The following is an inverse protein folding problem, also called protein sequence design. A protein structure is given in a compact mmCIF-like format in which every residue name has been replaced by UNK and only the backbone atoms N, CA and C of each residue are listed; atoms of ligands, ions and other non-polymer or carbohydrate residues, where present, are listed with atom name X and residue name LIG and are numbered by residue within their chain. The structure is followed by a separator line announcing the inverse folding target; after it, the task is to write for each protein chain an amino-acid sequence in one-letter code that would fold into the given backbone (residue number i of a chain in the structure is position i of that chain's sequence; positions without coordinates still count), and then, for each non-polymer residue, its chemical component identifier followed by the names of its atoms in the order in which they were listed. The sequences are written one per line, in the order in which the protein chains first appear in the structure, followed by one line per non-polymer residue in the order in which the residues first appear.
data_IF_887215534261
#
_entry.id   IF_887215534261
#
_cell.length_a   1.000
_cell.length_b   1.000
_cell.length_c   1.000
_cell.angle_alpha   90.00
_cell.angle_beta   90.00
_cell.angle_gamma   90.00
#
_symmetry.space_group_name_H-M   'P 1'
#
loop_
_entity.id
_entity.type
_entity.pdbx_description
1 polymer ?
#
# COMPACT_ATOMS: atom_id res chain seq x y z
N UNK A 1 -2.57 -7.58 9.14
CA UNK A 1 -3.81 -7.73 8.66
C UNK A 1 -3.49 -8.59 7.14
N UNK A 2 -4.38 -9.54 7.23
CA UNK A 2 -4.57 -10.50 5.80
C UNK A 2 -4.87 -9.20 4.72
N UNK A 3 -4.21 -9.22 3.53
CA UNK A 3 -4.88 -7.94 2.53
C UNK A 3 -5.77 -8.33 1.47
N UNK A 4 -6.55 -7.97 1.47
CA UNK A 4 -8.11 -7.80 0.83
C UNK A 4 -8.07 -6.84 -0.52
N UNK A 5 -7.11 -6.07 -0.08
CA UNK A 5 -6.77 -4.92 -0.78
C UNK A 5 -5.70 -3.63 -0.41
N UNK A 6 -4.75 -2.82 -1.46
CA UNK A 6 -3.43 -2.23 -0.86
C UNK A 6 -3.52 -1.31 0.25
N UNK A 7 -5.44 -0.67 -0.29
CA UNK A 7 -6.70 0.32 0.77
C UNK A 7 -6.34 -0.18 1.70
N UNK A 8 -6.86 -1.00 2.05
CA UNK A 8 -6.92 -1.79 3.50
C UNK A 8 -5.83 -1.98 4.39
N UNK A 9 -4.96 -2.40 3.33
CA UNK A 9 -3.79 -2.62 4.00
C UNK A 9 -2.72 -1.25 4.68
N UNK A 10 -2.71 -0.22 4.06
CA UNK A 10 -2.21 1.14 4.22
C UNK A 10 -3.37 1.98 5.74
N UNK A 11 -4.58 1.52 5.28
CA UNK A 11 -5.38 1.96 6.98
C UNK A 11 -5.24 0.99 7.74
N UNK A 12 -4.91 -0.03 8.01
CA UNK A 12 -4.15 -1.12 9.01
C UNK A 12 -2.96 -0.06 9.79
N UNK A 13 -2.29 -0.47 8.58
CA UNK A 13 -0.71 0.14 9.06
C UNK A 13 -0.95 1.58 9.67
N UNK A 14 -1.90 2.71 9.15
CA UNK A 14 -2.25 4.14 10.07
C UNK A 14 -2.77 3.93 10.94
N UNK A 15 -3.54 2.91 10.78
CA UNK A 15 -4.50 2.83 12.49
C UNK A 15 -3.34 2.05 13.55
N UNK A 16 -2.48 1.47 13.33
CA UNK A 16 -1.31 0.65 14.23
C UNK A 16 -0.26 2.02 14.48
N UNK A 17 -0.11 2.94 13.55
CA UNK A 17 0.65 3.36 14.20
C UNK A 17 0.44 5.03 14.85
N UNK A 18 -1.21 5.30 14.78
CA UNK A 18 -1.87 6.39 15.78
C UNK A 18 -2.26 5.67 16.68
N UNK A 19 -2.62 4.29 16.91
CA UNK A 19 -2.58 4.04 18.35
C UNK A 19 -1.80 3.87 19.02
N UNK A 20 -0.24 3.61 18.62
CA UNK A 20 0.63 3.48 19.46
C UNK A 20 1.31 4.89 19.76
N UNK A 21 0.80 5.79 19.04
CA UNK A 21 1.71 7.22 19.06
C UNK A 21 0.69 8.08 19.81
N UNK A 22 0.41 8.50 20.67
CA UNK A 22 -0.43 9.75 20.80
C UNK A 22 0.13 11.38 20.21
N UNK A 23 1.02 11.27 20.44
CA UNK A 23 1.12 12.50 19.66
C UNK A 23 1.41 12.99 18.24
N UNK A 24 1.00 11.94 17.56
CA UNK A 24 1.06 11.92 16.03
C UNK A 24 -0.65 12.10 15.79
N UNK A 25 -0.56 12.98 14.63
CA UNK A 25 -2.20 13.67 14.85
C UNK A 25 -2.30 12.41 13.01
N UNK A 26 -1.68 12.49 11.85
CA UNK A 26 -1.93 12.09 10.77
C UNK A 26 -0.77 11.72 10.12
N UNK A 27 -0.68 10.57 9.23
CA UNK A 27 -0.14 9.69 8.64
C UNK A 27 -0.41 9.49 7.42
N UNK A 28 0.42 10.36 6.09
CA UNK A 28 0.22 10.22 4.57
C UNK A 28 1.04 9.18 3.86
N UNK A 29 0.40 8.41 3.23
CA UNK A 29 0.71 7.22 2.29
C UNK A 29 0.97 7.49 1.37
N UNK A 30 2.04 7.41 0.19
CA UNK A 30 1.68 6.83 -1.01
C UNK A 30 2.66 5.79 -1.39
N UNK A 31 1.70 4.83 -2.21
CA UNK A 31 2.37 3.24 -2.37
C UNK A 31 1.88 2.85 -3.48
N UNK A 32 3.17 2.31 -4.08
CA UNK A 32 2.74 1.62 -5.60
C UNK A 32 2.47 0.64 -5.24
N UNK A 33 1.67 0.00 -5.98
CA UNK A 33 1.56 -1.86 -6.07
C UNK A 33 2.43 -2.44 -7.20
N UNK A 34 3.36 -2.73 -7.07
CA UNK A 34 4.46 -3.15 -7.70
C UNK A 34 3.73 -4.50 -8.25
N UNK A 35 3.61 -4.84 -9.66
CA UNK A 35 3.08 -6.01 -9.99
C UNK A 35 4.14 -6.82 -10.35
N UNK A 36 4.15 -8.13 -9.54
CA UNK A 36 4.61 -9.71 -9.72
C UNK A 36 3.24 -10.38 -10.11
N UNK A 37 3.51 -10.18 -11.76
CA UNK A 37 3.27 -11.33 -12.98
C UNK A 37 3.22 -12.55 -12.67
N UNK A 38 2.39 -13.37 -12.54
CA UNK A 38 2.74 -15.43 -12.36
C UNK A 38 3.12 -15.50 -13.93
N UNK A 39 4.30 -15.82 -13.76
CA UNK A 39 4.18 -16.41 -15.76
C UNK A 39 4.23 -17.49 -15.98
N UNK A 40 3.25 -17.43 -17.33
CA UNK A 40 2.66 -18.63 -18.12
C UNK A 40 3.34 -19.56 -18.36
N UNK A 41 4.37 -20.65 -17.64
CA UNK A 41 5.25 -21.42 -18.14
C UNK A 41 4.40 -22.68 -19.09
N UNK A 42 2.89 -22.63 -19.26
CA UNK A 42 2.37 -23.81 -19.93
C UNK A 42 2.61 -24.35 -21.42
N UNK A 43 3.00 -23.11 -22.14
CA UNK A 43 3.86 -23.48 -23.50
C UNK A 43 5.37 -24.31 -23.53
N UNK A 44 6.05 -24.13 -22.30
CA UNK A 44 6.91 -25.41 -22.17
C UNK A 44 6.46 -26.53 -21.36
N UNK A 45 5.34 -26.48 -21.41
CA UNK A 45 5.01 -27.89 -20.66
C UNK A 45 5.55 -27.80 -18.57
N UNK A 46 5.30 -27.10 -18.29
CA UNK A 46 5.83 -26.67 -17.39
C UNK A 46 4.48 -25.86 -16.41
N UNK A 47 4.34 -26.34 -14.53
CA UNK A 47 3.88 -25.64 -14.01
C UNK A 47 4.38 -24.67 -13.01
N UNK A 48 3.84 -23.40 -13.17
CA UNK A 48 4.42 -22.42 -12.04
C UNK A 48 3.29 -22.23 -11.00
N UNK A 49 3.67 -22.93 -9.49
CA UNK A 49 2.98 -22.89 -8.44
C UNK A 49 3.23 -21.44 -7.18
N UNK A 50 3.19 -20.49 -8.38
CA UNK A 50 3.42 -19.29 -6.93
C UNK A 50 5.43 -19.04 -7.40
N UNK A 51 5.95 -19.05 -7.97
CA UNK A 51 7.57 -19.52 -7.91
C UNK A 51 8.21 -18.59 -8.62
N UNK A 52 8.30 -18.61 -10.08
CA UNK A 52 8.61 -17.49 -11.31
C UNK A 52 7.61 -16.11 -11.83
N UNK A 53 7.98 -15.23 -11.25
CA UNK A 53 7.20 -14.12 -11.61
C UNK A 53 8.13 -12.64 -12.60
N UNK A 54 7.31 -12.15 -13.19
CA UNK A 54 8.12 -10.88 -13.84
C UNK A 54 7.54 -10.32 -12.68
N UNK A 55 8.80 -8.75 -12.49
CA UNK A 55 8.29 -7.56 -12.14
C UNK A 55 8.76 -6.91 -12.75
N UNK A 56 7.19 -6.18 -12.83
CA UNK A 56 6.98 -5.20 -14.55
C UNK A 56 7.37 -3.50 -13.74
N UNK A 57 8.32 -2.93 -14.33
CA UNK A 57 8.48 -1.86 -14.26
C UNK A 57 7.36 -0.43 -14.24
N UNK A 58 7.01 -0.63 -14.89
CA UNK A 58 5.49 0.26 -15.14
C UNK A 58 4.42 -0.49 -16.23
N UNK A 59 3.20 -0.06 -16.26
CA UNK A 59 2.55 1.27 -15.03
C UNK A 59 2.50 0.32 -14.07
N UNK A 60 1.89 1.19 -12.80
CA UNK A 60 2.38 0.24 -11.38
C UNK A 60 0.83 1.08 -10.75
N UNK A 61 -0.40 0.37 -10.15
CA UNK A 61 -0.90 1.39 -9.41
C UNK A 61 -0.34 1.99 -8.19
N UNK A 62 -0.73 3.34 -7.79
CA UNK A 62 -0.19 4.20 -7.23
C UNK A 62 -1.46 4.56 -6.25
N UNK A 63 -1.62 4.08 -4.94
CA UNK A 63 -2.74 3.69 -4.26
C UNK A 63 -2.18 4.90 -3.21
N UNK A 64 -2.85 5.94 -2.68
CA UNK A 64 -2.64 6.65 -1.56
C UNK A 64 -3.54 6.85 -0.55
N UNK A 65 -3.16 7.32 0.39
CA UNK A 65 -4.03 7.45 1.77
C UNK A 65 -3.68 8.02 2.88
N UNK A 66 -4.39 9.27 3.40
CA UNK A 66 -4.52 9.74 4.67
C UNK A 66 -5.26 9.49 5.98
N UNK A 67 -4.53 8.77 7.25
CA UNK A 67 -5.08 8.30 7.93
C UNK A 67 -5.03 9.32 8.86
N UNK A 68 -5.88 9.71 10.02
CA UNK A 68 -5.70 11.06 10.81
C UNK A 68 -6.80 10.76 11.60
N UNK A 69 -6.50 11.10 13.37
CA UNK A 69 -7.66 10.95 14.12
C UNK A 69 -8.54 12.07 13.84
N UNK A 70 -9.59 11.77 14.79
CA UNK A 70 -11.29 12.17 14.87
C UNK A 70 -10.74 14.18 15.00
N UNK A 71 -10.29 13.94 16.36
CA UNK A 71 -9.82 15.43 16.70
C UNK A 71 -8.74 16.09 15.77
N UNK A 72 -7.90 15.57 14.35
CA UNK A 72 -7.27 16.25 14.21
C UNK A 72 -7.39 17.65 13.08
N UNK A 73 -7.38 18.84 13.87
CA UNK A 73 -7.28 19.86 13.02
C UNK A 73 -6.22 19.89 11.77
N UNK A 74 -7.01 20.97 10.85
CA UNK A 74 -6.76 20.89 10.01
C UNK A 74 -5.86 21.88 9.34
N UNK A 75 -4.63 21.39 9.11
CA UNK A 75 -3.21 22.01 8.84
C UNK A 75 -3.01 22.07 7.37
N UNK A 76 -3.35 22.65 6.29
CA UNK A 76 -3.27 22.81 5.27
C UNK A 76 -1.63 23.35 4.91
N UNK A 77 -0.87 24.21 5.61
CA UNK A 77 0.36 24.85 5.43
C UNK A 77 1.48 23.96 5.74
N UNK A 78 1.35 22.85 6.94
CA UNK A 78 1.64 21.85 6.77
C UNK A 78 2.30 20.82 6.21
N UNK A 79 1.29 20.70 4.90
CA UNK A 79 1.61 20.03 3.69
C UNK A 79 1.73 20.37 2.43
N UNK A 80 1.90 22.35 2.18
CA UNK A 80 2.55 22.57 0.98
C UNK A 80 4.10 23.01 1.14
N UNK A 81 4.85 22.47 0.01
CA UNK A 81 5.86 22.72 -0.08
C UNK A 81 6.37 22.84 -1.13
#
# INVERSE_FOLDING_TARGET
VHSYALQQSLYAMGEAALETHPEVAQIKFSAPNKHHFLVDLSPFGVDNPGEVFVAADRPYGLIEATVQRDDTADDPVAWHW
#
